data_IF_467636555010
#
_entry.id   IF_467636555010
#
_cell.length_a   1.000
_cell.length_b   1.000
_cell.length_c   1.000
_cell.angle_alpha   90.00
_cell.angle_beta   90.00
_cell.angle_gamma   90.00
#
_symmetry.space_group_name_H-M   'P 1'
#
loop_
_entity.id
_entity.type
_entity.pdbx_description
1 polymer ?
#
# COMPACT_ATOMS: atom_id res chain seq x y z
N UNK A 1 54.61 42.46 14.82
CA UNK A 1 54.75 41.38 15.74
C UNK A 1 53.25 41.01 15.92
N UNK A 2 52.70 39.53 15.81
CA UNK A 2 53.05 38.61 14.58
C UNK A 2 51.93 37.96 14.51
N UNK A 3 51.48 37.51 13.32
CA UNK A 3 50.73 36.69 12.39
C UNK A 3 50.52 35.40 13.49
N UNK A 4 49.08 35.01 13.57
CA UNK A 4 49.62 33.45 14.65
C UNK A 4 48.68 32.90 13.52
N UNK A 5 48.92 31.99 12.90
CA UNK A 5 48.83 31.27 11.85
C UNK A 5 48.03 30.00 12.64
N UNK A 6 46.81 29.63 13.12
CA UNK A 6 46.19 28.56 13.38
C UNK A 6 47.14 27.22 12.73
N UNK A 7 47.60 26.15 13.59
CA UNK A 7 48.08 25.10 12.50
C UNK A 7 47.04 24.28 14.15
N UNK A 8 46.18 23.73 13.32
CA UNK A 8 45.24 22.45 14.27
C UNK A 8 44.64 22.03 12.91
N UNK A 9 44.79 21.17 11.98
CA UNK A 9 44.08 20.35 11.63
C UNK A 9 44.02 18.65 10.82
N UNK A 10 45.11 18.33 11.60
CA UNK A 10 45.56 16.74 11.62
C UNK A 10 44.69 16.04 12.17
N UNK A 11 44.34 16.19 13.36
CA UNK A 11 43.73 15.23 14.34
C UNK A 11 41.94 15.07 13.71
N UNK A 12 41.53 16.36 13.23
CA UNK A 12 39.64 16.10 13.08
C UNK A 12 39.76 14.99 11.37
N UNK A 13 40.45 14.99 10.44
CA UNK A 13 40.92 14.22 9.57
C UNK A 13 41.01 12.90 9.78
N UNK A 14 41.70 12.67 10.74
CA UNK A 14 42.15 10.95 11.04
C UNK A 14 40.60 10.61 12.02
N UNK A 15 40.03 11.34 12.50
CA UNK A 15 38.53 10.99 13.02
C UNK A 15 37.81 10.86 12.44
N UNK A 16 37.61 11.63 11.42
CA UNK A 16 36.29 11.42 10.06
C UNK A 16 36.85 10.22 9.27
N UNK A 17 38.54 9.16 8.84
CA UNK A 17 38.92 8.33 8.07
C UNK A 17 38.41 7.16 9.27
N UNK A 18 38.56 7.60 10.95
CA UNK A 18 38.00 5.60 11.14
C UNK A 18 36.76 6.32 11.14
N UNK A 19 36.45 6.65 11.11
CA UNK A 19 34.59 6.64 10.82
C UNK A 19 34.08 5.94 9.93
N UNK A 20 34.65 6.27 9.00
CA UNK A 20 34.61 5.95 7.89
C UNK A 20 35.01 3.99 7.49
N UNK A 21 36.05 3.64 7.80
CA UNK A 21 36.37 2.26 8.66
C UNK A 21 35.41 1.30 8.76
N UNK A 22 34.96 1.87 10.18
CA UNK A 22 34.38 1.22 11.16
C UNK A 22 32.87 1.33 10.93
N UNK A 23 32.27 1.72 10.39
CA UNK A 23 30.94 2.00 9.32
C UNK A 23 31.01 1.77 8.15
N UNK A 24 31.06 0.26 7.72
CA UNK A 24 30.69 -0.21 6.35
C UNK A 24 28.99 0.80 5.87
N UNK A 25 28.78 1.25 5.08
CA UNK A 25 27.81 1.92 4.67
C UNK A 25 26.99 0.55 3.99
N UNK A 26 26.21 0.32 4.46
CA UNK A 26 25.64 -1.21 3.92
C UNK A 26 24.21 -0.42 3.07
N UNK A 27 24.64 -0.58 1.89
CA UNK A 27 23.49 0.09 1.54
C UNK A 27 24.10 -0.84 -0.62
N UNK A 28 24.21 -1.92 -0.58
CA UNK A 28 23.96 -2.57 -2.34
C UNK A 28 23.37 -4.01 -2.03
N UNK A 29 22.86 -4.50 -0.92
CA UNK A 29 22.84 -6.00 -1.72
C UNK A 29 20.89 -6.61 -1.27
N UNK A 30 19.68 -5.37 -0.87
CA UNK A 30 18.93 -5.91 -1.08
C UNK A 30 17.65 -5.80 -2.67
N UNK A 31 18.46 -5.70 -3.63
CA UNK A 31 18.03 -5.93 -5.12
C UNK A 31 17.70 -7.11 -5.90
N UNK A 32 18.18 -8.23 -5.01
CA UNK A 32 18.03 -9.63 -5.46
C UNK A 32 17.08 -10.82 -4.56
N UNK A 33 16.40 -10.37 -4.22
CA UNK A 33 15.27 -11.60 -4.39
C UNK A 33 13.78 -11.25 -4.44
N UNK A 34 13.40 -11.08 -5.42
CA UNK A 34 12.20 -11.08 -5.77
C UNK A 34 11.59 -11.30 -7.28
N UNK A 35 12.29 -12.21 -7.89
CA UNK A 35 11.97 -13.21 -8.84
C UNK A 35 11.70 -13.97 -8.56
N UNK A 36 10.45 -15.10 -8.15
CA UNK A 36 9.62 -16.18 -8.06
C UNK A 36 8.19 -16.11 -7.77
N UNK A 37 7.33 -15.53 -8.68
CA UNK A 37 5.91 -15.85 -8.77
C UNK A 37 5.57 -15.46 -9.50
N UNK A 38 5.63 -15.33 -10.81
CA UNK A 38 4.81 -15.34 -12.05
C UNK A 38 4.36 -16.28 -12.79
N UNK A 39 3.88 -16.97 -11.96
CA UNK A 39 2.85 -18.30 -13.19
C UNK A 39 1.85 -17.75 -12.77
N UNK A 40 1.43 -16.66 -12.75
CA UNK A 40 -0.31 -15.97 -13.33
C UNK A 40 -0.55 -15.73 -14.58
N UNK A 41 -1.06 -16.67 -15.76
CA UNK A 41 -1.70 -16.45 -17.06
C UNK A 41 -2.35 -15.15 -16.96
N UNK A 42 -2.23 -13.87 -16.52
CA UNK A 42 -3.07 -12.96 -16.39
C UNK A 42 -2.82 -11.55 -16.63
N UNK A 43 -2.60 -11.53 -17.67
CA UNK A 43 -2.42 -10.54 -19.08
C UNK A 43 -2.17 -11.00 -20.51
N UNK A 44 -3.14 -11.24 -20.78
CA UNK A 44 -3.34 -11.58 -22.39
C UNK A 44 -3.27 -10.30 -23.14
N UNK A 45 -2.86 -9.54 -23.07
CA UNK A 45 -2.75 -8.07 -23.84
C UNK A 45 -1.46 -7.15 -23.53
N UNK A 46 -0.65 -8.06 -24.34
CA UNK A 46 0.98 -7.85 -24.54
C UNK A 46 0.92 -6.54 -25.76
N UNK A 47 1.02 -5.45 -25.39
CA UNK A 47 1.55 -4.63 -26.16
C UNK A 47 3.07 -4.96 -24.83
N UNK A 48 4.62 -4.99 -25.36
CA UNK A 48 5.42 -5.08 -24.73
C UNK A 48 5.94 -3.49 -23.97
N UNK A 49 5.60 -2.84 -23.19
CA UNK A 49 5.47 -1.99 -22.12
C UNK A 49 6.55 -2.67 -21.29
N UNK A 50 7.46 -1.69 -21.14
CA UNK A 50 8.62 -2.00 -19.51
C UNK A 50 7.90 -2.55 -18.89
N UNK A 51 9.12 -3.09 -18.29
CA UNK A 51 8.43 -3.61 -16.88
C UNK A 51 8.12 -2.83 -15.82
N UNK A 52 6.45 -2.74 -15.57
CA UNK A 52 5.56 -1.74 -14.83
C UNK A 52 5.80 -1.78 -13.55
N UNK A 53 6.35 -0.69 -12.87
CA UNK A 53 6.67 -0.80 -11.28
C UNK A 53 4.65 -0.38 -10.59
N UNK A 54 4.28 -0.96 -10.24
CA UNK A 54 3.08 -0.83 -9.53
C UNK A 54 3.33 0.60 -8.56
N UNK A 55 4.06 0.22 -7.68
CA UNK A 55 4.48 0.90 -6.55
C UNK A 55 5.51 2.42 -6.86
N UNK A 56 5.48 2.64 -8.00
CA UNK A 56 6.16 3.87 -8.81
C UNK A 56 5.18 4.46 -9.49
N UNK A 57 4.54 5.76 -9.13
CA UNK A 57 3.75 6.48 -9.63
C UNK A 57 3.28 7.93 -8.72
N UNK A 58 2.11 8.34 -8.89
CA UNK A 58 1.37 9.47 -7.98
C UNK A 58 -0.01 9.48 -7.82
N UNK A 59 -0.54 10.23 -6.66
CA UNK A 59 -1.37 10.11 -6.06
C UNK A 59 -2.07 11.51 -7.46
N UNK A 60 -3.33 10.98 -7.71
CA UNK A 60 -3.78 12.30 -8.83
C UNK A 60 -4.92 12.56 -8.13
N UNK A 61 -5.70 13.68 -8.31
CA UNK A 61 -7.36 13.89 -8.09
C UNK A 61 -7.89 13.53 -8.87
N UNK A 62 -9.10 12.66 -8.94
CA UNK A 62 -9.90 11.87 -10.18
C UNK A 62 -11.43 13.07 -9.67
N UNK A 63 -11.33 13.59 -10.11
CA UNK A 63 -12.72 14.49 -10.46
C UNK A 63 -14.39 13.86 -10.33
N UNK A 64 -14.09 13.23 -11.59
CA UNK A 64 -14.77 12.17 -11.76
C UNK A 64 -14.92 10.91 -11.50
N UNK A 65 -14.21 10.87 -10.45
CA UNK A 65 -14.10 9.28 -10.03
C UNK A 65 -14.87 9.18 -9.05
N UNK A 66 -15.92 8.22 -9.08
CA UNK A 66 -16.53 7.60 -7.74
C UNK A 66 -15.46 6.65 -7.10
N UNK A 67 -15.63 6.87 -5.68
CA UNK A 67 -14.77 5.83 -4.72
C UNK A 67 -15.30 4.46 -5.03
N UNK A 68 -14.72 3.47 -4.75
CA UNK A 68 -14.80 1.96 -4.78
C UNK A 68 -16.06 1.78 -4.27
N UNK A 69 -16.49 2.40 -2.93
CA UNK A 69 -17.36 1.97 -2.28
C UNK A 69 -18.17 3.45 -1.37
N UNK A 70 -19.03 3.63 -0.90
CA UNK A 70 -19.69 4.35 -0.16
C UNK A 70 -19.42 3.06 1.45
N UNK A 71 -18.53 4.42 2.09
CA UNK A 71 -18.42 3.61 3.98
C UNK A 71 -19.61 3.49 4.67
N UNK A 72 -20.47 4.46 4.40
CA UNK A 72 -21.70 4.38 5.05
C UNK A 72 -22.66 3.17 4.72
N UNK A 73 -22.59 2.59 3.52
CA UNK A 73 -23.33 1.38 3.22
C UNK A 73 -22.45 0.56 3.35
N UNK A 74 -21.91 0.20 3.69
CA UNK A 74 -20.81 -1.32 4.18
C UNK A 74 -21.18 -2.05 5.41
N UNK A 75 -21.62 -2.91 5.46
CA UNK A 75 -21.47 -3.57 6.82
C UNK A 75 -20.38 -4.16 7.32
N UNK A 76 -19.46 -3.78 6.54
CA UNK A 76 -18.34 -5.06 6.86
C UNK A 76 -17.27 -3.65 7.97
N UNK A 77 -17.42 -2.56 7.77
CA UNK A 77 -16.58 -1.93 8.44
C UNK A 77 -16.45 -1.54 9.66
N UNK A 78 -15.60 -1.52 10.24
CA UNK A 78 -15.47 -1.57 11.91
C UNK A 78 -15.44 -0.19 12.11
N UNK A 79 -15.93 0.40 12.98
CA UNK A 79 -15.89 1.76 13.52
C UNK A 79 -14.86 2.37 13.53
N UNK A 80 -13.50 1.84 14.05
CA UNK A 80 -12.29 2.79 14.02
C UNK A 80 -11.72 3.46 12.77
N UNK A 81 -12.42 2.98 11.73
CA UNK A 81 -11.80 3.11 10.33
C UNK A 81 -13.37 4.22 9.73
N UNK A 82 -14.13 3.89 9.99
CA UNK A 82 -15.40 4.86 9.82
C UNK A 82 -15.61 6.33 9.39
N UNK A 83 -14.29 6.95 8.92
CA UNK A 83 -14.47 8.34 9.37
C UNK A 83 -15.62 9.18 8.84
N UNK A 84 -16.44 8.74 8.02
CA UNK A 84 -17.72 9.65 7.78
C UNK A 84 -19.07 9.08 8.45
N UNK A 85 -18.82 8.16 9.53
CA UNK A 85 -19.67 8.14 10.87
C UNK A 85 -19.66 8.53 11.62
N UNK A 86 -18.23 9.03 12.05
CA UNK A 86 -17.68 9.81 12.95
C UNK A 86 -17.36 11.44 12.86
N UNK A 87 -17.71 11.82 11.71
CA UNK A 87 -18.44 13.04 11.64
C UNK A 87 -17.30 14.27 10.46
N UNK A 88 -16.19 12.75 10.07
CA UNK A 88 -14.89 13.61 9.38
C UNK A 88 -16.04 14.49 8.39
N UNK A 89 -15.77 16.09 8.33
CA UNK A 89 -16.26 17.11 7.12
C UNK A 89 -15.78 17.28 5.49
N UNK A 90 -14.21 17.02 5.60
CA UNK A 90 -14.06 16.89 4.17
C UNK A 90 -14.05 15.58 3.68
N UNK A 91 -15.01 15.15 2.37
CA UNK A 91 -14.47 14.10 1.23
C UNK A 91 -14.01 14.38 0.53
N UNK A 92 -12.42 15.05 0.05
CA UNK A 92 -11.74 15.41 -0.96
C UNK A 92 -10.70 14.22 -0.77
N UNK A 93 -10.92 13.55 0.13
CA UNK A 93 -9.52 12.52 0.54
C UNK A 93 -10.16 11.23 -0.43
N UNK A 94 -11.64 11.52 -0.71
CA UNK A 94 -12.28 9.55 -1.30
C UNK A 94 -11.78 10.04 -2.50
N UNK A 95 -11.66 10.94 -3.24
CA UNK A 95 -11.20 11.44 -4.67
C UNK A 95 -9.53 11.19 -5.29
N UNK A 96 -9.08 10.52 -4.28
CA UNK A 96 -7.80 10.22 -4.98
C UNK A 96 -7.48 8.87 -5.08
N UNK A 97 -6.69 8.90 -6.23
CA UNK A 97 -6.40 7.59 -7.31
C UNK A 97 -4.90 7.52 -7.23
N UNK A 98 -4.31 6.04 -7.54
CA UNK A 98 -3.23 6.00 -7.43
C UNK A 98 -2.91 5.68 -8.69
N UNK A 99 -1.88 6.54 -9.60
CA UNK A 99 -1.62 6.73 -10.91
C UNK A 99 -0.51 5.89 -11.28
N UNK A 100 0.07 4.28 -11.79
CA UNK A 100 1.28 4.03 -11.90
C UNK A 100 2.34 5.07 -13.44
N UNK A 101 3.35 5.22 -13.12
CA UNK A 101 3.31 6.19 -14.27
C UNK A 101 4.15 5.60 -15.79
N UNK A 102 4.10 4.26 -15.67
CA UNK A 102 4.57 3.71 -16.77
C UNK A 102 3.24 2.60 -17.30
N UNK A 103 2.18 2.28 -16.61
CA UNK A 103 1.17 1.47 -17.31
C UNK A 103 -0.25 2.45 -16.48
N UNK A 104 -1.23 1.95 -17.42
CA UNK A 104 -2.75 1.97 -16.52
C UNK A 104 -3.07 1.29 -15.74
N UNK A 105 -3.25 1.55 -14.41
CA UNK A 105 -4.51 0.44 -13.41
C UNK A 105 -5.75 0.65 -13.54
N UNK A 106 -5.80 -0.79 -13.95
CA UNK A 106 -7.74 -0.88 -14.46
C UNK A 106 -8.07 -0.90 -13.08
N UNK A 107 -9.66 0.08 -13.34
CA UNK A 107 -10.38 -0.46 -12.10
C UNK A 107 -10.69 -1.49 -11.58
N UNK A 108 -11.03 -1.68 -10.50
CA UNK A 108 -11.18 -2.51 -9.59
C UNK A 108 -12.63 -3.28 -9.68
N UNK A 109 -12.76 -4.41 -10.39
CA UNK A 109 -14.01 -4.83 -10.95
C UNK A 109 -13.78 -6.13 -9.77
N UNK A 110 -15.81 -5.50 -9.21
CA UNK A 110 -15.89 -6.82 -8.36
C UNK A 110 -16.45 -8.03 -8.18
N UNK A 111 -16.70 -8.08 -9.67
CA UNK A 111 -17.53 -9.37 -10.02
C UNK A 111 -16.45 -10.26 -10.66
N UNK A 112 -15.89 -9.56 -11.38
CA UNK A 112 -14.66 -10.14 -12.09
C UNK A 112 -14.09 -10.84 -11.30
N UNK A 113 -13.53 -10.07 -9.56
CA UNK A 113 -12.53 -10.56 -8.64
C UNK A 113 -13.49 -11.99 -8.33
N UNK A 114 -14.78 -11.21 -7.64
CA UNK A 114 -15.81 -13.15 -7.10
C UNK A 114 -15.46 -14.21 -8.11
N UNK A 115 -15.56 -13.94 -9.57
CA UNK A 115 -15.60 -15.11 -10.23
C UNK A 115 -14.56 -15.75 -10.42
N UNK A 116 -13.41 -15.03 -10.26
CA UNK A 116 -11.60 -15.72 -10.43
C UNK A 116 -11.39 -16.32 -8.48
N UNK A 117 -12.12 -15.46 -7.62
CA UNK A 117 -11.88 -16.12 -6.13
C UNK A 117 -13.06 -17.43 -6.33
N UNK A 118 -13.65 -17.88 -7.21
CA UNK A 118 -14.67 -18.41 -6.75
C UNK A 118 -13.69 -19.87 -6.32
N UNK A 119 -14.60 -20.57 -5.57
CA UNK A 119 -14.03 -21.81 -4.74
C UNK A 119 -12.66 -21.81 -3.83
N UNK A 120 -11.79 -20.55 -3.86
CA UNK A 120 -10.72 -19.77 -3.44
C UNK A 120 -11.01 -19.33 -1.62
N UNK A 121 -9.77 -19.17 -1.04
CA UNK A 121 -9.58 -18.49 0.16
C UNK A 121 -8.85 -17.47 0.29
N UNK A 122 -9.00 -16.03 0.87
CA UNK A 122 -7.97 -15.28 0.96
C UNK A 122 -8.06 -15.09 2.45
N UNK A 123 -6.97 -14.83 2.97
CA UNK A 123 -6.83 -14.78 4.86
C UNK A 123 -5.69 -13.93 4.69
N UNK A 124 -6.25 -12.46 5.20
CA UNK A 124 -5.26 -11.37 5.56
C UNK A 124 -4.45 -11.59 6.87
N UNK A 125 -3.30 -11.73 7.32
CA UNK A 125 -2.53 -11.84 8.13
C UNK A 125 -1.48 -10.61 8.39
N UNK A 126 -1.90 -9.88 9.62
CA UNK A 126 -0.59 -9.27 10.21
C UNK A 126 -1.74 -8.05 11.36
N UNK A 127 -1.15 -6.85 10.99
CA UNK A 127 -1.92 -5.88 12.76
C UNK A 127 -3.37 -5.56 12.10
N UNK A 128 -3.55 -4.35 12.66
CA UNK A 128 -4.83 -3.17 12.58
C UNK A 128 -4.80 -3.01 11.16
N UNK A 129 -3.83 -2.89 10.44
CA UNK A 129 -3.48 -2.30 8.77
C UNK A 129 -4.05 -3.23 8.21
N UNK A 130 -3.91 -5.03 7.89
CA UNK A 130 -4.02 -6.01 7.60
C UNK A 130 -5.71 -6.11 7.95
N UNK A 131 -6.11 -5.89 8.66
CA UNK A 131 -7.83 -5.67 9.09
C UNK A 131 -8.45 -4.43 8.39
N UNK A 132 -7.27 -3.23 8.68
CA UNK A 132 -8.36 -2.26 7.38
C UNK A 132 -8.45 -3.07 5.80
N UNK A 133 -7.54 -3.59 5.73
CA UNK A 133 -7.70 -3.78 4.24
C UNK A 133 -8.40 -4.66 3.54
N UNK A 134 -8.67 -5.57 4.34
CA UNK A 134 -9.66 -7.00 4.80
C UNK A 134 -10.87 -6.01 4.74
N UNK A 135 -11.16 -5.13 5.32
CA UNK A 135 -12.68 -4.51 5.69
C UNK A 135 -12.94 -3.40 4.18
N UNK A 136 -11.56 -3.03 3.62
CA UNK A 136 -12.07 -2.09 2.92
C UNK A 136 -11.96 -3.02 1.19
N UNK A 137 -11.45 -4.29 1.08
CA UNK A 137 -11.78 -5.43 0.23
C UNK A 137 -13.57 -6.02 0.03
N UNK A 138 -13.98 -6.35 1.65
CA UNK A 138 -15.35 -6.99 1.99
C UNK A 138 -16.12 -5.78 1.14
N UNK A 139 -16.04 -4.71 1.97
CA UNK A 139 -16.76 -3.42 1.41
C UNK A 139 -16.71 -3.32 -0.28
N UNK A 140 -15.72 -3.11 -1.16
CA UNK A 140 -15.71 -3.30 -2.74
C UNK A 140 -16.44 -4.15 -3.49
N UNK A 141 -15.98 -5.86 -2.56
CA UNK A 141 -16.93 -6.62 -3.25
C UNK A 141 -18.27 -6.57 -2.74
N UNK A 142 -18.98 -5.90 -1.73
CA UNK A 142 -20.52 -5.63 -1.54
C UNK A 142 -20.72 -4.56 -2.02
N UNK A 143 -20.14 -3.28 -2.39
CA UNK A 143 -20.71 -2.72 -3.24
C UNK A 143 -20.67 -3.19 -4.91
N UNK A 144 -20.14 -4.17 -5.21
CA UNK A 144 -20.25 -4.21 -6.49
C UNK A 144 -21.29 -5.44 -6.68
N UNK A 145 -21.41 -6.35 -5.59
CA UNK A 145 -22.75 -7.27 -5.45
C UNK A 145 -23.80 -6.86 -4.62
N UNK A 146 -24.10 -6.13 -4.46
CA UNK A 146 -25.39 -5.77 -2.76
C UNK A 146 -25.92 -7.16 -2.58
N UNK A 147 -26.57 -7.75 -3.61
CA UNK A 147 -27.59 -8.22 -2.79
C UNK A 147 -26.86 -9.80 -2.98
N UNK A 148 -25.33 -10.04 -3.04
CA UNK A 148 -24.47 -11.43 -2.66
C UNK A 148 -25.03 -12.10 -1.37
N UNK A 149 -25.52 -13.48 -1.10
CA UNK A 149 -25.64 -13.41 0.08
C UNK A 149 -23.86 -13.81 0.44
N UNK A 150 -24.34 -13.37 1.94
CA UNK A 150 -22.70 -13.67 3.17
C UNK A 150 -23.16 -14.21 4.42
N UNK A 151 -22.33 -14.80 4.56
CA UNK A 151 -22.23 -14.89 6.41
C UNK A 151 -21.00 -14.21 7.12
N UNK A 152 -20.66 -13.77 8.23
CA UNK A 152 -19.96 -12.95 8.72
C UNK A 152 -20.20 -13.21 10.34
N UNK A 153 -19.07 -13.84 10.79
CA UNK A 153 -18.60 -14.39 11.56
C UNK A 153 -17.82 -13.48 12.25
N UNK A 154 -17.72 -12.72 13.71
CA UNK A 154 -16.82 -11.97 14.41
C UNK A 154 -16.70 -12.28 15.57
N UNK A 155 -15.58 -13.23 15.95
CA UNK A 155 -14.90 -13.42 17.01
C UNK A 155 -14.50 -12.36 17.53
N UNK A 156 -14.83 -11.41 18.55
CA UNK A 156 -14.70 -10.64 19.39
C UNK A 156 -13.70 -11.47 20.28
N UNK A 157 -12.09 -10.33 20.37
CA UNK A 157 -11.35 -10.73 21.66
C UNK A 157 -10.51 -11.95 21.46
N UNK A 158 -8.91 -11.27 20.41
CA UNK A 158 -7.73 -12.09 20.76
C UNK A 158 -7.26 -10.51 21.36
N UNK A 159 -7.46 -10.20 22.67
CA UNK A 159 -6.65 -8.90 23.39
C UNK A 159 -6.55 -9.83 24.57
N UNK A 160 -5.17 -10.82 24.49
CA UNK A 160 -5.29 -11.38 25.82
C UNK A 160 -3.38 -10.44 25.53
N UNK A 161 -3.84 -9.65 26.98
CA UNK A 161 -2.56 -8.77 27.40
C UNK A 161 -1.88 -9.73 28.39
#
# INVERSE_FOLDING_TARGET
MGSVRAKTAPLFLLLAALFCSVFPQESRSLRHRHERLTNATLLRGRKQMGSCDLFQGRWVFDIDGAPPYDSSSCPFINPEFDCLKYGRPDKQFLQYSWTPDNCPLPRFDGIEFLRRMSGKKIMFVGDSLSLNQWNSLTCMVHASAPQAKYSSVRNSLVYSV
#
